data_IF_034156980966
#
_entry.id   IF_034156980966
#
_cell.length_a   1.000
_cell.length_b   1.000
_cell.length_c   1.000
_cell.angle_alpha   90.00
_cell.angle_beta   90.00
_cell.angle_gamma   90.00
#
_symmetry.space_group_name_H-M   'P 1'
#
loop_
_entity.id
_entity.type
_entity.pdbx_description
1 polymer ?
#
# COMPACT_ATOMS: atom_id res chain seq x y z
N UNK A 1 -1.91 -9.43 -10.50
CA UNK A 1 -1.43 -9.00 -11.55
C UNK A 1 -1.46 -7.64 -11.32
N UNK A 2 -0.34 -6.90 -11.55
CA UNK A 2 -0.41 -5.48 -11.89
C UNK A 2 -0.61 -4.46 -12.97
N UNK A 3 -1.59 -4.18 -12.89
CA UNK A 3 -1.61 -3.47 -14.28
C UNK A 3 -1.47 -2.08 -14.85
N UNK A 4 -0.30 -1.50 -14.93
CA UNK A 4 -0.37 0.16 -15.53
C UNK A 4 -1.01 0.71 -16.07
N UNK A 5 -1.84 -0.10 -17.03
CA UNK A 5 -2.74 0.74 -17.87
C UNK A 5 -1.96 0.64 -19.18
N UNK A 6 -2.57 0.75 -20.23
CA UNK A 6 -2.77 0.81 -21.81
C UNK A 6 -1.98 2.41 -22.18
N UNK A 7 -1.65 3.52 -21.56
CA UNK A 7 -1.03 4.85 -21.73
C UNK A 7 -0.12 4.69 -21.64
N UNK A 8 0.70 5.22 -23.01
CA UNK A 8 2.40 5.61 -22.33
C UNK A 8 3.05 6.44 -21.62
N UNK A 9 1.84 7.21 -20.58
CA UNK A 9 2.22 8.04 -19.64
C UNK A 9 2.44 6.77 -18.09
N UNK A 10 3.70 6.81 -17.77
CA UNK A 10 4.15 5.78 -16.84
C UNK A 10 2.95 6.74 -15.31
N UNK A 11 1.98 5.42 -15.37
CA UNK A 11 0.93 5.45 -14.17
C UNK A 11 1.49 4.51 -12.85
N UNK A 12 1.99 5.33 -11.83
CA UNK A 12 2.39 4.60 -10.20
C UNK A 12 1.43 3.70 -9.92
N UNK A 13 1.74 2.62 -9.15
CA UNK A 13 1.07 2.10 -8.47
C UNK A 13 1.45 1.56 -7.00
N UNK A 14 0.96 1.58 -6.25
CA UNK A 14 1.51 1.16 -4.65
C UNK A 14 1.10 -0.41 -4.81
N UNK A 15 1.92 -1.13 -4.05
CA UNK A 15 1.66 -2.34 -4.01
C UNK A 15 2.81 -2.96 -2.78
N UNK A 16 2.77 -4.57 -2.19
CA UNK A 16 3.52 -4.97 -1.65
C UNK A 16 3.76 -6.79 -1.99
N UNK A 17 4.80 -7.02 -1.43
CA UNK A 17 4.54 -8.76 -1.90
C UNK A 17 3.57 -9.43 -1.25
N UNK A 18 3.26 -10.43 -2.00
CA UNK A 18 1.83 -11.39 -2.08
C UNK A 18 2.62 -12.33 -0.80
N UNK A 19 3.27 -12.42 0.23
CA UNK A 19 4.09 -13.43 0.91
C UNK A 19 5.57 -12.80 1.13
N UNK A 20 6.36 -14.08 1.45
CA UNK A 20 7.73 -13.69 1.63
C UNK A 20 8.48 -15.12 0.54
N UNK A 21 9.75 -14.48 0.03
CA UNK A 21 10.43 -15.57 -0.78
C UNK A 21 10.33 -14.88 -2.22
N UNK A 22 9.66 -13.49 -2.24
CA UNK A 22 9.37 -13.15 -3.35
C UNK A 22 10.47 -12.58 -4.25
N UNK A 23 10.97 -13.18 -5.45
CA UNK A 23 12.08 -12.54 -6.29
C UNK A 23 11.65 -11.96 -6.97
N UNK A 24 12.03 -10.74 -7.97
CA UNK A 24 11.52 -9.89 -9.01
C UNK A 24 13.09 -9.76 -9.68
N UNK A 25 12.76 -9.43 -10.98
CA UNK A 25 14.18 -8.84 -11.52
C UNK A 25 13.79 -7.56 -12.30
N UNK A 26 14.25 -6.84 -11.95
CA UNK A 26 13.38 -4.96 -12.48
C UNK A 26 14.25 -4.66 -13.99
N UNK A 27 13.67 -4.64 -14.98
CA UNK A 27 13.95 -4.63 -16.44
C UNK A 27 14.07 -3.36 -16.82
N UNK A 28 14.50 -2.98 -18.10
CA UNK A 28 14.92 -1.75 -18.66
C UNK A 28 13.83 -1.03 -18.88
N UNK A 29 12.79 -1.23 -18.66
CA UNK A 29 11.00 -0.87 -19.12
C UNK A 29 10.22 -0.74 -17.37
N UNK A 30 11.23 -1.00 -16.77
CA UNK A 30 10.63 -0.38 -15.25
C UNK A 30 11.17 0.14 -14.35
N UNK A 31 10.26 0.90 -13.22
CA UNK A 31 10.69 1.61 -12.55
C UNK A 31 9.98 1.13 -10.86
N UNK A 32 10.76 0.56 -10.44
CA UNK A 32 10.75 -0.50 -9.07
C UNK A 32 11.36 1.21 -8.01
N UNK A 33 9.98 1.50 -6.79
CA UNK A 33 10.57 1.85 -5.66
C UNK A 33 10.53 1.70 -4.51
N UNK A 34 11.59 1.27 -3.96
CA UNK A 34 10.69 0.82 -2.31
C UNK A 34 11.23 1.94 -0.82
N UNK A 35 9.50 2.00 -0.24
CA UNK A 35 9.63 3.37 0.74
C UNK A 35 10.40 3.12 1.96
N UNK A 36 11.40 3.97 2.25
CA UNK A 36 11.80 4.16 3.39
C UNK A 36 11.82 5.42 4.35
N UNK A 37 11.33 5.48 5.56
CA UNK A 37 11.13 6.92 6.04
C UNK A 37 11.44 7.38 6.02
N UNK A 38 13.06 7.16 6.35
CA UNK A 38 14.36 8.20 6.36
C UNK A 38 14.85 8.52 5.22
N UNK A 39 14.61 7.74 3.88
CA UNK A 39 15.21 8.06 2.69
C UNK A 39 14.29 8.15 1.65
N UNK A 40 13.26 8.24 1.95
CA UNK A 40 11.81 8.50 0.72
C UNK A 40 11.79 7.43 -0.26
N UNK A 41 11.56 7.41 -1.28
CA UNK A 41 11.62 6.69 -2.21
C UNK A 41 13.46 6.31 -3.02
N UNK A 42 13.59 5.15 -2.70
CA UNK A 42 14.83 4.13 -2.90
C UNK A 42 14.13 3.29 -4.36
N UNK A 43 15.20 3.69 -5.19
CA UNK A 43 15.05 3.04 -6.69
C UNK A 43 15.89 1.26 -5.93
N UNK A 44 15.11 0.93 -6.85
CA UNK A 44 15.24 -0.60 -6.80
C UNK A 44 15.93 -1.11 -8.32
N UNK A 45 16.93 -1.90 -8.61
CA UNK A 45 17.42 -2.39 -9.27
C UNK A 45 18.51 -3.52 -9.53
N UNK A 46 18.32 -4.14 -10.69
CA UNK A 46 18.88 -6.15 -10.59
C UNK A 46 17.64 -6.87 -10.06
N UNK A 47 18.51 -7.90 -9.05
CA UNK A 47 17.26 -8.84 -8.77
C UNK A 47 17.14 -8.80 -7.29
N UNK A 48 16.12 -8.68 -6.96
CA UNK A 48 16.28 -8.49 -5.70
C UNK A 48 15.15 -9.68 -4.58
N UNK A 49 14.97 -9.79 -3.76
CA UNK A 49 13.79 -10.56 -2.80
C UNK A 49 13.05 -9.57 -2.32
N UNK A 50 11.62 -9.32 -2.52
CA UNK A 50 10.86 -8.52 -1.63
C UNK A 50 10.95 -8.02 -0.44
N UNK A 51 10.65 -7.48 0.33
CA UNK A 51 10.55 -7.63 2.02
C UNK A 51 9.05 -7.58 1.83
N UNK A 52 8.64 -8.49 2.91
CA UNK A 52 7.21 -8.68 3.47
C UNK A 52 6.91 -7.45 4.27
N UNK A 53 5.49 -7.47 3.97
CA UNK A 53 4.48 -5.98 4.47
C UNK A 53 5.55 -4.33 4.14
N UNK A 54 6.70 -4.30 3.23
CA UNK A 54 7.11 -3.31 2.90
C UNK A 54 6.49 -2.84 2.02
N UNK A 55 6.49 -1.41 1.82
CA UNK A 55 5.38 -0.64 0.99
C UNK A 55 6.76 -0.04 -0.46
N UNK A 56 6.21 -0.57 -1.76
CA UNK A 56 6.67 -0.30 -3.01
C UNK A 56 5.83 0.41 -3.48
N UNK A 57 6.57 1.05 -5.03
CA UNK A 57 5.51 2.06 -6.04
C UNK A 57 6.19 1.29 -6.91
N UNK A 58 5.57 0.76 -8.24
CA UNK A 58 5.88 0.61 -9.51
C UNK A 58 5.43 0.70 -10.81
N UNK A 59 5.99 1.82 -11.93
CA UNK A 59 5.66 2.11 -13.19
C UNK A 59 6.42 1.59 -14.13
N UNK A 60 5.99 1.30 -15.37
CA UNK A 60 6.29 0.45 -16.86
C UNK A 60 5.95 1.03 -17.71
N UNK A 61 6.63 0.82 -18.59
CA UNK A 61 6.38 1.22 -20.07
C UNK A 61 5.45 -0.26 -20.39
N UNK A 62 4.58 0.22 -21.10
CA UNK A 62 3.85 -0.92 -21.66
C UNK A 62 3.11 -1.50 -20.76
N UNK A 63 2.55 -3.24 -21.26
CA UNK A 63 1.50 -3.59 -20.55
C UNK A 63 2.06 -5.63 -20.05
N UNK A 64 3.47 -5.60 -19.49
CA UNK A 64 3.53 -6.34 -19.00
C UNK A 64 3.27 -6.81 -17.61
N UNK A 65 2.79 -8.04 -18.15
CA UNK A 65 2.05 -9.06 -17.01
C UNK A 65 3.36 -9.73 -16.02
N UNK A 66 3.24 -9.24 -14.70
CA UNK A 66 4.63 -10.09 -14.08
C UNK A 66 3.53 -10.56 -12.87
N UNK A 67 4.09 -12.32 -12.97
CA UNK A 67 3.99 -13.77 -11.87
C UNK A 67 4.73 -13.82 -10.92
N UNK A 68 4.21 -13.28 -9.91
CA UNK A 68 4.93 -13.57 -8.15
C UNK A 68 4.77 -15.04 -8.00
N UNK A 69 5.59 -15.69 -7.69
CA UNK A 69 5.56 -16.62 -6.55
C UNK A 69 5.78 -16.11 -5.51
N UNK A 70 5.39 -16.76 -4.14
CA UNK A 70 5.25 -16.46 -2.99
C UNK A 70 5.29 -17.63 -1.83
N UNK A 71 5.85 -17.94 -1.31
CA UNK A 71 5.55 -18.35 -0.02
C UNK A 71 4.67 -18.01 1.12
N UNK A 72 3.35 -18.63 1.37
CA UNK A 72 2.02 -17.92 2.02
C UNK A 72 2.45 -17.49 4.01
N UNK A 73 2.33 -16.54 4.52
CA UNK A 73 2.47 -16.28 5.76
C UNK A 73 1.50 -16.67 6.28
N UNK A 74 1.26 -17.26 7.62
CA UNK A 74 0.11 -17.91 8.12
C UNK A 74 0.37 -17.50 9.94
N UNK A 75 1.53 -16.94 9.97
CA UNK A 75 1.32 -16.42 11.42
C UNK A 75 1.90 -14.93 11.70
N UNK A 76 1.15 -14.54 12.96
CA UNK A 76 1.18 -13.10 13.50
C UNK A 76 2.49 -12.24 13.09
N UNK A 77 2.93 -11.27 12.66
CA UNK A 77 4.05 -10.52 12.45
C UNK A 77 4.11 -9.33 13.04
N UNK A 78 4.91 -8.74 13.45
CA UNK A 78 5.50 -7.86 14.31
C UNK A 78 6.13 -6.63 13.10
N UNK A 79 5.23 -5.38 12.79
CA UNK A 79 6.07 -4.69 12.04
C UNK A 79 6.24 -3.48 12.72
N UNK A 80 7.89 -3.23 12.50
CA UNK A 80 8.67 -2.01 13.30
C UNK A 80 8.67 -0.71 12.46
N UNK A 81 7.73 -0.22 13.45
CA UNK A 81 7.71 1.22 11.89
C UNK A 81 9.04 2.48 12.37
N UNK A 82 9.25 3.21 11.96
CA UNK A 82 10.69 3.89 12.24
C UNK A 82 10.17 5.26 12.29
N UNK A 83 10.91 5.94 13.42
CA UNK A 83 10.84 7.94 12.75
C UNK A 83 11.84 8.49 12.88
N UNK A 84 12.49 9.30 11.94
CA UNK A 84 13.30 9.95 12.05
C UNK A 84 13.15 11.26 12.88
N UNK A 85 14.15 11.75 13.53
CA UNK A 85 14.15 13.07 14.22
C UNK A 85 14.21 14.29 13.33
N UNK A 86 13.32 15.01 13.42
CA UNK A 86 13.21 16.27 12.50
C UNK A 86 14.43 17.22 11.40
N UNK A 87 15.53 17.11 12.89
CA UNK A 87 17.00 17.86 12.36
C UNK A 87 17.74 16.64 11.68
N UNK A 88 17.42 15.39 11.25
CA UNK A 88 17.99 14.85 10.73
C UNK A 88 17.47 14.54 8.91
N UNK A 89 16.65 14.61 8.39
CA UNK A 89 15.75 14.48 7.29
C UNK A 89 14.42 13.08 8.19
N UNK A 90 14.33 12.94 6.78
CA UNK A 90 13.24 11.90 6.64
C UNK A 90 11.78 12.12 6.69
N UNK A 91 10.54 11.57 6.69
CA UNK A 91 9.31 12.11 6.23
C UNK A 91 8.35 11.85 7.34
N UNK A 92 8.94 12.42 8.91
CA UNK A 92 8.04 12.63 9.44
C UNK A 92 7.01 11.61 10.37
N UNK A 93 8.24 10.13 10.17
CA UNK A 93 7.24 8.67 11.04
C UNK A 93 6.42 8.19 9.77
N UNK A 94 6.14 8.55 8.68
CA UNK A 94 5.55 7.88 7.96
C UNK A 94 6.15 6.72 6.99
N UNK A 95 5.65 5.98 7.31
CA UNK A 95 5.90 4.37 7.17
C UNK A 95 4.56 4.06 5.85
N UNK A 96 5.18 3.24 5.06
CA UNK A 96 4.74 2.81 4.22
C UNK A 96 4.66 1.46 4.08
N UNK A 97 3.23 0.57 4.20
CA UNK A 97 3.49 -1.01 4.63
C UNK A 97 2.36 -1.44 3.42
N UNK A 98 2.41 -2.69 2.85
CA UNK A 98 1.40 -3.40 2.89
C UNK A 98 1.13 -4.47 3.03
N UNK A 99 0.29 -5.19 2.36
CA UNK A 99 -0.47 -6.18 3.46
C UNK A 99 -0.03 -7.32 2.46
N UNK A 100 0.95 -8.33 3.18
CA UNK A 100 1.33 -9.58 2.52
C UNK A 100 1.06 -10.77 3.13
N UNK A 101 -0.65 -10.77 3.80
CA UNK A 101 -1.27 -12.20 3.98
C UNK A 101 -2.32 -12.36 2.85
N UNK A 102 -2.46 -13.88 2.84
CA UNK A 102 -3.60 -14.00 1.39
C UNK A 102 -5.17 -13.81 1.77
N UNK A 103 -4.83 -13.14 2.89
CA UNK A 103 -5.98 -12.52 3.50
C UNK A 103 -6.15 -11.10 3.96
N UNK A 104 -7.66 -10.49 3.53
CA UNK A 104 -7.97 -9.08 4.00
C UNK A 104 -7.26 -9.09 5.58
N UNK A 105 -6.57 -7.57 5.92
CA UNK A 105 -6.81 -7.33 7.35
C UNK A 105 -7.72 -6.41 7.32
N UNK A 106 -8.73 -6.66 8.68
CA UNK A 106 -9.90 -6.14 9.17
C UNK A 106 -9.15 -4.75 10.07
N UNK A 107 -9.25 -3.86 9.77
CA UNK A 107 -8.82 -3.01 11.40
C UNK A 107 -9.79 -3.03 12.39
N UNK A 108 -10.52 -3.38 12.41
CA UNK A 108 -11.70 -3.32 13.13
C UNK A 108 -11.00 -4.62 14.53
N UNK A 109 -10.42 -5.19 13.78
CA UNK A 109 -9.65 -6.02 14.72
C UNK A 109 -8.42 -5.66 15.60
N UNK A 110 -7.87 -4.86 15.15
CA UNK A 110 -6.72 -4.42 16.30
C UNK A 110 -7.48 -4.08 17.70
N UNK A 111 -6.55 -4.23 18.69
CA UNK A 111 -6.85 -3.70 19.63
C UNK A 111 -5.69 -2.86 20.47
N UNK A 112 -5.32 -2.49 21.75
CA UNK A 112 -4.61 -1.55 22.08
C UNK A 112 -3.45 -2.69 22.60
N UNK A 113 -3.38 -3.88 22.44
CA UNK A 113 -2.05 -4.35 23.11
C UNK A 113 -1.33 -5.09 20.81
N UNK A 114 -1.88 -4.57 20.42
CA UNK A 114 -1.40 -5.06 18.79
C UNK A 114 -0.49 -3.65 18.94
N UNK A 115 -0.69 -2.49 19.71
CA UNK A 115 0.42 -1.45 19.43
C UNK A 115 1.10 -1.39 20.32
N UNK A 116 2.70 -1.23 20.07
CA UNK A 116 4.13 -0.62 21.06
C UNK A 116 4.72 0.50 20.45
N UNK A 117 4.78 1.15 22.04
CA UNK A 117 5.58 2.60 22.03
C UNK A 117 4.60 3.78 21.34
N UNK A 118 5.20 4.72 21.35
CA UNK A 118 4.18 6.29 20.91
C UNK A 118 4.30 6.77 19.89
N UNK A 119 3.05 6.02 18.87
CA UNK A 119 2.50 6.01 17.29
C UNK A 119 1.21 6.15 17.38
N UNK A 120 1.04 7.00 16.08
CA UNK A 120 -0.53 7.17 15.61
C UNK A 120 -0.91 6.00 15.37
N UNK A 121 -2.49 5.66 16.06
CA UNK A 121 -3.18 4.53 15.69
C UNK A 121 -4.29 4.73 14.42
N UNK A 122 -3.46 5.26 13.47
CA UNK A 122 -3.99 5.31 12.23
C UNK A 122 -3.82 5.21 11.06
N UNK A 123 -4.31 3.89 10.43
CA UNK A 123 -4.36 3.62 9.16
C UNK A 123 -4.46 4.64 8.21
N UNK A 124 -3.83 4.83 7.47
CA UNK A 124 -4.23 5.87 5.96
C UNK A 124 -3.84 4.70 4.89
N UNK A 125 -5.50 4.60 4.22
CA UNK A 125 -5.27 3.90 2.71
C UNK A 125 -5.54 4.96 1.48
N UNK A 126 -4.35 4.36 0.84
CA UNK A 126 -4.80 5.41 -0.32
C UNK A 126 -5.66 4.81 -1.08
N UNK A 127 -6.59 5.39 -1.79
CA UNK A 127 -7.63 5.21 -2.10
C UNK A 127 -7.31 4.83 -3.91
N UNK A 128 -6.91 4.49 -4.52
CA UNK A 128 -6.27 4.39 -6.26
C UNK A 128 -8.05 5.12 -6.87
N UNK A 129 -9.03 3.97 -6.91
CA UNK A 129 -10.15 4.40 -7.73
C UNK A 129 -9.63 3.46 -8.53
N UNK A 130 -10.45 3.20 -9.48
CA UNK A 130 -11.07 2.28 -10.52
C UNK A 130 -10.01 2.51 -11.60
N UNK A 131 -9.80 1.83 -12.49
CA UNK A 131 -8.88 2.12 -13.77
C UNK A 131 -9.62 3.20 -14.93
N UNK A 132 -11.22 3.35 -14.99
CA UNK A 132 -11.80 3.96 -15.61
C UNK A 132 -11.80 4.96 -15.27
N UNK A 133 -11.64 5.78 -13.92
CA UNK A 133 -11.92 6.97 -13.37
C UNK A 133 -9.99 7.71 -13.70
N UNK A 134 -9.09 7.04 -14.02
CA UNK A 134 -8.00 7.28 -14.34
C UNK A 134 -7.40 6.94 -15.93
N UNK A 135 -8.27 7.26 -17.14
CA UNK A 135 -8.46 6.94 -18.10
C UNK A 135 -9.20 8.11 -18.74
N UNK A 136 -9.54 9.31 -17.93
CA UNK A 136 -10.09 10.55 -18.46
C UNK A 136 -11.41 10.14 -18.97
N UNK A 137 -12.23 9.64 -18.18
CA UNK A 137 -13.62 9.11 -18.38
C UNK A 137 -13.91 9.64 -16.90
N UNK A 138 -14.25 11.06 -17.25
CA UNK A 138 -14.54 11.53 -16.38
C UNK A 138 -15.56 11.40 -15.42
N UNK A 139 -16.31 10.08 -15.67
CA UNK A 139 -17.19 9.48 -14.40
C UNK A 139 -15.98 9.36 -12.98
N UNK A 140 -16.34 10.44 -11.97
CA UNK A 140 -16.41 10.24 -10.62
C UNK A 140 -17.39 9.32 -10.35
N UNK A 141 -17.18 8.29 -9.80
CA UNK A 141 -18.25 7.01 -9.49
C UNK A 141 -18.05 7.75 -7.99
N UNK A 142 -19.41 8.63 -7.50
CA UNK A 142 -19.89 8.55 -6.28
C UNK A 142 -19.50 7.72 -5.46
N UNK A 143 -19.83 6.48 -5.92
CA UNK A 143 -20.09 4.96 -5.64
C UNK A 143 -19.10 4.46 -4.77
N UNK A 144 -17.55 5.18 -5.13
CA UNK A 144 -16.38 4.57 -5.09
C UNK A 144 -15.60 5.36 -4.00
N UNK A 145 -16.57 4.49 -3.02
CA UNK A 145 -15.66 5.08 -1.57
C UNK A 145 -17.12 5.16 -0.74
N UNK A 146 -17.91 4.63 0.10
CA UNK A 146 -18.78 4.35 0.87
C UNK A 146 -18.90 6.36 1.31
N UNK A 147 -19.99 6.20 2.24
CA UNK A 147 -20.68 7.66 2.89
C UNK A 147 -19.57 8.48 3.97
N UNK A 148 -18.78 8.84 3.24
CA UNK A 148 -17.27 8.80 4.26
C UNK A 148 -15.88 9.06 3.41
N UNK A 149 -16.03 8.74 1.94
CA UNK A 149 -15.62 7.96 1.28
C UNK A 149 -14.39 9.43 0.79
N UNK A 150 -13.06 8.82 0.27
CA UNK A 150 -12.19 9.65 0.19
C UNK A 150 -12.58 9.36 -1.77
N UNK A 151 -12.45 10.08 -2.35
CA UNK A 151 -12.44 10.42 -4.20
C UNK A 151 -11.43 9.89 -4.29
N UNK A 152 -10.75 9.01 -5.85
CA UNK A 152 -9.63 8.58 -5.73
C UNK A 152 -8.79 9.37 -5.98
N UNK A 153 -7.58 9.05 -5.61
CA UNK A 153 -6.78 9.90 -5.70
C UNK A 153 -6.14 10.18 -4.29
N UNK A 154 -7.09 9.80 -3.36
CA UNK A 154 -6.97 10.72 -2.02
C UNK A 154 -6.87 9.49 -0.79
N UNK A 155 -6.37 9.45 0.87
CA UNK A 155 -6.01 9.17 1.54
C UNK A 155 -7.41 8.82 2.65
N UNK A 156 -7.95 7.59 3.00
CA UNK A 156 -8.42 7.44 4.02
C UNK A 156 -7.88 7.12 5.61
N UNK A 157 -8.42 8.00 6.15
CA UNK A 157 -7.83 7.85 7.53
C UNK A 157 -9.00 6.76 8.30
N UNK A 158 -7.85 5.70 8.77
CA UNK A 158 -8.83 4.83 10.10
C UNK A 158 -8.23 4.78 11.28
N UNK A 159 -8.83 5.39 12.54
CA UNK A 159 -8.50 5.18 13.32
C UNK A 159 -8.60 3.85 13.70
N UNK A 160 -7.56 2.93 14.09
CA UNK A 160 -7.41 1.94 14.67
C UNK A 160 -8.59 1.32 15.38
N UNK A 161 -8.29 1.93 16.80
CA UNK A 161 -8.95 1.45 17.96
C UNK A 161 -10.68 2.15 17.80
N UNK A 162 -10.92 2.25 17.00
CA UNK A 162 -12.27 3.63 16.56
C UNK A 162 -13.04 2.89 15.50
N UNK A 163 -12.16 2.08 14.99
CA UNK A 163 -12.87 1.20 13.78
C UNK A 163 -13.84 0.72 13.74
N UNK A 164 -14.20 -0.04 15.08
CA UNK A 164 -15.70 -0.85 14.83
C UNK A 164 -16.90 0.28 15.50
N UNK A 165 -16.70 1.72 15.66
CA UNK A 165 -18.09 2.49 15.47
C UNK A 165 -17.94 3.40 14.04
N UNK A 166 -17.41 3.05 13.60
CA UNK A 166 -17.48 3.43 11.80
C UNK A 166 -18.82 2.47 11.24
N UNK A 167 -19.61 3.34 10.81
CA UNK A 167 -20.83 3.00 10.35
C UNK A 167 -20.35 1.75 9.34
N UNK A 168 -21.76 0.71 9.16
CA UNK A 168 -21.10 -0.31 8.38
C UNK A 168 -21.47 0.70 6.64
N UNK A 169 -21.80 2.00 6.25
CA UNK A 169 -21.75 2.10 5.19
C UNK A 169 -20.17 2.69 4.64
N UNK A 170 -18.92 2.64 5.75
CA UNK A 170 -18.18 3.00 5.71
C UNK A 170 -17.03 1.81 5.44
N UNK A 171 -17.53 1.08 3.91
CA UNK A 171 -16.48 -0.39 4.00
C UNK A 171 -15.04 0.04 3.63
N UNK A 172 -14.58 0.76 4.03
CA UNK A 172 -12.94 0.97 3.71
C UNK A 172 -12.25 0.63 5.45
N UNK A 173 -12.57 -0.28 5.81
CA UNK A 173 -11.89 -1.10 7.04
C UNK A 173 -10.79 -1.84 7.08
N UNK A 174 -10.95 -2.38 5.62
CA UNK A 174 -9.85 -3.61 5.21
C UNK A 174 -8.97 -2.82 4.69
N UNK A 175 -7.41 -3.69 4.81
CA UNK A 175 -6.58 -3.66 3.77
C UNK A 175 -6.35 -4.68 2.95
N UNK A 176 -6.93 -4.58 1.71
CA UNK A 176 -6.41 -5.74 0.62
C UNK A 176 -5.18 -6.35 0.93
N UNK A 177 -5.12 -7.83 0.32
CA UNK A 177 -3.77 -8.54 -0.06
C UNK A 177 -3.21 -7.73 -1.15
#
# INVERSE_FOLDING_TARGET
TLDTGANRDATWQYFGAPGKNVSFTVDYITWLYQWHEKQNWVKQNGTLTFEPFAGYAITQYGQPTYSLMADPIYTDQTIILTKTPENQGGMNGDNLFANSYMAPIDVKNFTPEDFTGDLEKTFYIFNSGSWNQWNGQNEKDSTLGGNGSTTPGQYCAIPALSAQYLDSEYDITTIPP
#
